data_IF_025057924597
#
_entry.id   IF_025057924597
#
_cell.length_a   1.000
_cell.length_b   1.000
_cell.length_c   1.000
_cell.angle_alpha   90.00
_cell.angle_beta   90.00
_cell.angle_gamma   90.00
#
_symmetry.space_group_name_H-M   'P 1'
#
loop_
_entity.id
_entity.type
_entity.pdbx_description
1 polymer ?
#
# COMPACT_ATOMS: atom_id res chain seq x y z
N UNK A 1 -23.42 -1.19 0.95
CA UNK A 1 -23.31 -2.49 0.04
C UNK A 1 -21.55 -2.45 0.71
N UNK A 2 -21.34 -4.02 0.74
CA UNK A 2 -20.41 -4.36 1.23
C UNK A 2 -19.37 -4.54 0.09
N UNK A 3 -17.90 -4.64 0.26
CA UNK A 3 -17.14 -4.58 -0.60
C UNK A 3 -15.76 -5.39 -0.20
N UNK A 4 -15.05 -5.77 -0.80
CA UNK A 4 -13.25 -6.55 -0.63
C UNK A 4 -12.70 -6.43 -1.86
N UNK A 5 -12.04 -5.48 -1.79
CA UNK A 5 -10.73 -5.10 -2.61
C UNK A 5 -9.34 -5.86 -2.61
N UNK A 6 -8.54 -6.91 -3.28
CA UNK A 6 -8.01 -7.85 -3.04
C UNK A 6 -6.58 -6.95 -3.27
N UNK A 7 -6.14 -5.90 -3.37
CA UNK A 7 -4.99 -4.83 -3.96
C UNK A 7 -5.00 -3.68 -4.03
N UNK A 8 -4.49 -2.64 -2.66
CA UNK A 8 -4.38 -1.47 -2.56
C UNK A 8 -3.13 -0.93 -2.31
N UNK A 9 -2.39 0.02 -2.76
CA UNK A 9 -1.09 1.05 -2.87
C UNK A 9 -1.50 1.74 -1.91
N UNK A 10 -2.19 1.45 -0.52
CA UNK A 10 -2.35 2.65 0.07
C UNK A 10 -0.93 3.71 0.52
N UNK A 11 -0.16 2.54 1.47
CA UNK A 11 0.69 3.33 2.38
C UNK A 11 1.83 3.89 1.01
N UNK A 12 1.68 3.01 -0.65
CA UNK A 12 2.74 3.38 -1.30
C UNK A 12 2.64 4.71 -2.22
N UNK A 13 1.04 4.86 -2.14
CA UNK A 13 0.36 6.27 -2.23
C UNK A 13 1.54 7.60 -1.65
N UNK A 14 0.86 7.87 -0.19
CA UNK A 14 1.75 8.30 0.64
C UNK A 14 3.05 8.47 0.46
N UNK A 15 3.79 7.43 0.74
CA UNK A 15 5.14 7.33 0.83
C UNK A 15 5.76 7.79 -0.43
N UNK A 16 5.29 7.72 -1.46
CA UNK A 16 6.38 7.90 -3.02
C UNK A 16 5.43 8.78 -3.65
N UNK A 17 4.20 9.15 -3.91
CA UNK A 17 3.50 10.31 -4.29
C UNK A 17 3.19 10.95 -3.48
N UNK A 18 3.38 11.26 -2.13
CA UNK A 18 2.86 12.11 -1.39
C UNK A 18 1.33 12.26 -1.12
N UNK A 19 0.27 11.65 -1.98
CA UNK A 19 -0.69 11.78 -1.64
C UNK A 19 -1.35 11.70 -0.41
N UNK A 20 -2.96 12.27 -0.57
CA UNK A 20 -3.43 11.94 1.31
C UNK A 20 -4.32 10.95 0.50
N UNK A 21 -4.06 10.14 0.89
CA UNK A 21 -4.56 8.28 0.83
C UNK A 21 -5.34 8.52 2.06
N UNK A 22 -5.71 9.46 3.03
CA UNK A 22 -6.72 9.19 4.02
C UNK A 22 -8.21 10.12 3.82
N UNK A 23 -8.05 11.26 3.19
CA UNK A 23 -9.13 12.42 2.45
C UNK A 23 -9.39 12.58 1.26
N UNK A 24 -8.18 12.24 0.67
CA UNK A 24 -7.63 12.72 -0.77
C UNK A 24 -8.72 12.12 -1.99
N UNK A 25 -8.70 13.21 -2.98
CA UNK A 25 -9.67 12.51 -4.10
C UNK A 25 -8.95 12.00 -4.95
N UNK A 26 -8.00 10.52 -4.93
CA UNK A 26 -6.67 9.83 -5.27
C UNK A 26 -7.69 8.38 -5.74
N UNK A 27 -7.53 7.51 -6.60
CA UNK A 27 -7.52 6.60 -6.91
C UNK A 27 -8.55 5.79 -5.95
N UNK A 28 -7.81 5.69 -4.38
CA UNK A 28 -8.68 5.41 -3.03
C UNK A 28 -7.87 6.04 -1.91
N UNK A 29 -8.57 6.32 -0.91
CA UNK A 29 -8.13 6.99 -0.14
C UNK A 29 -9.37 5.98 1.36
N UNK A 30 -9.10 6.28 2.82
CA UNK A 30 -9.57 5.73 3.68
C UNK A 30 -11.06 6.50 3.86
N UNK A 31 -11.23 7.96 3.71
CA UNK A 31 -12.59 8.09 3.66
C UNK A 31 -13.51 7.95 2.25
N UNK A 32 -12.84 7.69 1.28
CA UNK A 32 -13.65 6.79 -0.10
C UNK A 32 -14.12 5.61 0.90
N UNK A 33 -13.39 4.55 0.98
CA UNK A 33 -13.84 3.56 1.29
C UNK A 33 -14.50 2.90 2.57
N UNK A 34 -14.23 4.09 3.39
CA UNK A 34 -15.56 4.35 4.55
C UNK A 34 -17.21 4.87 4.00
N UNK A 35 -17.13 5.34 2.82
CA UNK A 35 -18.65 5.24 2.43
C UNK A 35 -19.25 4.35 2.12
N UNK A 36 -18.60 2.90 2.31
CA UNK A 36 -19.40 2.00 1.82
C UNK A 36 -19.85 1.01 3.67
N UNK A 37 -20.90 0.25 3.45
CA UNK A 37 -21.07 -0.06 5.12
C UNK A 37 -20.18 -0.79 5.73
N UNK A 38 -19.26 -1.61 5.07
CA UNK A 38 -17.91 -2.65 5.38
C UNK A 38 -17.28 -2.50 4.22
N UNK A 39 -16.24 -2.62 4.06
CA UNK A 39 -15.19 -2.71 3.54
C UNK A 39 -13.73 -3.33 4.28
N UNK A 40 -13.56 -3.96 3.33
CA UNK A 40 -12.00 -5.19 3.35
C UNK A 40 -10.55 -4.86 2.61
N UNK A 41 -9.62 -4.40 3.01
CA UNK A 41 -8.83 -4.35 1.80
C UNK A 41 -7.89 -5.03 2.32
N UNK A 42 -7.06 -5.78 1.47
CA UNK A 42 -5.57 -5.89 1.08
C UNK A 42 -4.40 -4.55 0.80
N UNK A 43 -4.05 -4.58 1.92
CA UNK A 43 -3.55 -2.96 2.02
C UNK A 43 -1.57 -3.38 1.56
N UNK A 44 -1.78 -3.21 0.39
CA UNK A 44 0.34 -3.84 0.12
C UNK A 44 1.23 -3.02 0.51
N UNK A 45 2.26 -3.74 0.99
CA UNK A 45 2.97 -2.64 1.25
C UNK A 45 4.30 -3.31 -0.12
N UNK A 46 4.58 -2.61 0.02
CA UNK A 46 5.64 -2.56 -1.98
C UNK A 46 6.63 -1.48 -1.52
N UNK A 47 7.48 -2.64 -0.93
CA UNK A 47 8.72 -1.57 -0.22
C UNK A 47 10.12 -0.95 -0.80
N UNK A 48 9.71 -0.37 -2.47
CA UNK A 48 10.58 -0.24 -3.09
C UNK A 48 10.88 1.26 -3.16
N UNK A 49 12.17 1.68 -3.81
CA UNK A 49 12.19 2.58 -4.10
C UNK A 49 12.50 2.86 -5.86
N UNK A 50 12.59 3.87 -6.36
CA UNK A 50 12.62 4.44 -7.48
C UNK A 50 13.86 4.88 -7.52
N UNK A 51 14.92 4.44 -8.43
CA UNK A 51 16.00 4.76 -9.20
C UNK A 51 16.41 5.00 -10.61
N UNK A 52 17.46 5.06 -10.93
CA UNK A 52 17.87 4.80 -12.08
C UNK A 52 19.58 4.31 -11.92
N UNK A 53 19.38 3.38 -12.50
CA UNK A 53 20.73 2.00 -12.47
C UNK A 53 20.99 1.85 -13.90
N UNK A 54 21.80 0.70 -13.79
CA UNK A 54 22.14 0.10 -15.22
C UNK A 54 21.10 -0.69 -15.87
N UNK A 55 19.81 -1.11 -14.69
CA UNK A 55 18.65 -1.88 -14.87
C UNK A 55 17.94 -0.92 -15.63
N UNK A 56 17.81 0.22 -15.60
CA UNK A 56 16.84 1.39 -16.69
C UNK A 56 17.16 1.23 -17.98
N UNK A 57 18.43 1.24 -17.87
CA UNK A 57 19.35 1.07 -19.35
C UNK A 57 19.30 -0.13 -20.58
N UNK A 58 18.62 -1.35 -19.28
CA UNK A 58 18.43 -2.05 -19.68
C UNK A 58 17.03 -2.58 -20.27
N UNK A 59 16.11 -1.55 -19.53
CA UNK A 59 14.37 -1.77 -19.42
C UNK A 59 14.21 -0.74 -21.02
N UNK A 60 14.90 -0.14 -20.65
CA UNK A 60 14.89 0.66 -21.97
C UNK A 60 15.01 0.26 -23.27
N UNK A 61 16.46 -0.44 -22.58
CA UNK A 61 16.92 -1.20 -24.78
C UNK A 61 15.57 -2.27 -25.12
N UNK A 62 15.03 -2.42 -23.60
CA UNK A 62 13.79 -4.34 -24.04
C UNK A 62 12.17 -3.19 -24.67
N UNK A 63 12.20 -2.39 -23.91
CA UNK A 63 10.63 -1.87 -24.01
C UNK A 63 10.52 -0.63 -24.61
N UNK A 64 11.67 0.39 -25.48
CA UNK A 64 11.69 1.49 -26.17
C UNK A 64 11.50 3.10 -24.88
N UNK A 65 11.58 2.49 -23.92
CA UNK A 65 10.77 3.52 -23.26
C UNK A 65 12.15 3.67 -21.53
N UNK A 66 12.04 4.92 -21.45
CA UNK A 66 12.77 5.31 -19.79
C UNK A 66 11.60 4.51 -19.15
N UNK A 67 12.22 3.98 -18.08
CA UNK A 67 11.76 3.37 -17.18
C UNK A 67 12.22 3.00 -15.87
N UNK A 68 11.54 3.79 -14.52
CA UNK A 68 12.54 3.64 -13.71
C UNK A 68 12.17 2.24 -12.33
N UNK A 69 13.82 1.80 -12.80
CA UNK A 69 13.60 0.26 -11.76
C UNK A 69 13.63 0.80 -10.17
N UNK A 70 13.34 0.09 -9.97
CA UNK A 70 13.08 -0.33 -8.38
C UNK A 70 14.30 -0.98 -7.51
N UNK A 71 14.52 -0.34 -6.48
CA UNK A 71 15.10 -1.62 -5.64
C UNK A 71 14.37 -1.65 -3.71
N UNK A 72 14.90 -2.50 -3.62
CA UNK A 72 14.11 -3.06 -2.00
C UNK A 72 14.98 -1.46 -0.77
N UNK A 73 14.05 -1.51 0.21
CA UNK A 73 14.29 -0.77 0.80
C UNK A 73 13.43 -1.22 2.31
N UNK A 74 14.39 -1.43 3.28
CA UNK A 74 13.70 -2.12 4.67
C UNK A 74 12.88 -1.07 5.34
N UNK A 75 13.39 -0.16 5.06
CA UNK A 75 13.16 1.24 5.94
C UNK A 75 11.93 1.21 5.64
N UNK A 76 11.64 1.38 4.08
CA UNK A 76 10.19 1.74 3.46
C UNK A 76 9.41 0.67 4.47
N UNK A 77 9.54 -0.68 4.56
CA UNK A 77 8.80 -1.49 5.03
C UNK A 77 8.08 -1.19 6.50
N UNK A 78 9.09 -0.56 7.25
CA UNK A 78 9.03 -0.51 8.64
C UNK A 78 8.05 0.88 8.71
N UNK A 79 8.24 1.81 7.68
CA UNK A 79 7.50 2.97 7.45
C UNK A 79 5.83 2.83 7.01
N UNK A 80 5.71 1.86 6.08
CA UNK A 80 4.14 1.33 5.47
C UNK A 80 3.76 0.87 6.58
N UNK A 81 4.22 -0.11 7.55
CA UNK A 81 3.79 -0.34 8.50
C UNK A 81 3.29 0.37 9.65
N UNK A 82 4.39 1.02 10.18
CA UNK A 82 3.67 2.33 11.02
C UNK A 82 2.56 3.17 10.68
N UNK A 83 2.80 3.52 9.48
CA UNK A 83 1.50 4.43 8.74
C UNK A 83 -0.05 3.62 8.79
N UNK A 84 -0.15 1.64 8.70
CA UNK A 84 -1.21 1.95 8.96
C UNK A 84 -1.37 1.56 10.58
N UNK A 85 -0.20 1.01 11.06
CA UNK A 85 -1.00 1.14 12.84
C UNK A 85 -1.17 2.48 13.11
N UNK A 86 -0.28 3.59 12.50
CA UNK A 86 -0.86 5.05 12.71
C UNK A 86 -2.52 5.30 12.46
N UNK A 87 -3.38 4.63 11.41
CA UNK A 87 -4.45 4.21 11.21
C UNK A 87 -5.33 3.68 11.96
N UNK A 88 -4.93 2.52 12.35
CA UNK A 88 -5.17 1.76 13.47
C UNK A 88 -5.84 1.97 14.92
N UNK A 89 -4.26 3.28 15.46
CA UNK A 89 -4.44 4.28 16.64
C UNK A 89 -5.90 5.23 16.73
N UNK A 90 -5.46 5.70 15.17
CA UNK A 90 -6.54 6.90 15.33
C UNK A 90 -7.98 6.32 14.86
N UNK A 91 -8.68 4.68 15.31
CA UNK A 91 -9.95 4.60 14.96
C UNK A 91 -10.22 4.73 13.35
N UNK A 92 -9.42 5.15 12.43
CA UNK A 92 -9.68 4.79 10.99
C UNK A 92 -9.79 3.69 10.39
N UNK A 93 -9.49 2.56 10.75
CA UNK A 93 -9.17 1.09 10.20
C UNK A 93 -9.09 0.47 11.17
N UNK A 94 -9.31 -1.16 10.63
CA UNK A 94 -9.28 -2.10 11.84
C UNK A 94 -7.95 -3.06 10.99
N UNK A 95 -7.03 -3.00 11.64
CA UNK A 95 -5.94 -4.30 11.34
C UNK A 95 -6.67 -5.60 11.53
N UNK A 96 -6.92 -6.46 10.44
CA UNK A 96 -7.51 -7.38 10.76
C UNK A 96 -5.79 -8.68 10.69
N UNK A 97 -5.95 -9.58 11.34
CA UNK A 97 -4.54 -10.22 11.83
C UNK A 97 -5.14 -12.03 11.86
N UNK A 98 -6.02 -12.52 12.18
CA UNK A 98 -6.92 -13.53 11.58
C UNK A 98 -8.37 -13.40 11.43
N UNK A 99 -9.51 -14.65 11.42
CA UNK A 99 -10.51 -14.70 10.98
C UNK A 99 -11.29 -14.50 11.78
N UNK A 100 -10.87 -14.45 13.32
CA UNK A 100 -11.79 -14.29 14.10
C UNK A 100 -12.20 -12.72 15.13
N UNK A 101 -11.09 -12.05 13.82
CA UNK A 101 -11.13 -10.28 14.33
C UNK A 101 -12.30 -9.74 14.20
N UNK A 102 -13.03 -9.02 15.43
CA UNK A 102 -13.72 -7.88 15.41
C UNK A 102 -13.30 -7.44 14.00
N UNK A 103 -14.67 -6.93 13.03
CA UNK A 103 -14.72 -5.81 11.87
C UNK A 103 -14.65 -4.95 12.31
N UNK A 104 -14.05 -3.41 12.01
CA UNK A 104 -14.57 -2.34 11.97
C UNK A 104 -15.51 -1.71 10.41
N UNK A 105 -15.42 -0.29 10.00
CA UNK A 105 -16.10 -0.21 8.74
C UNK A 105 -14.86 -0.23 7.77
N UNK A 106 -13.88 -0.01 7.83
CA UNK A 106 -12.63 -0.26 7.36
C UNK A 106 -11.42 -0.78 7.46
N UNK A 107 -11.63 -2.22 7.15
CA UNK A 107 -10.89 -3.60 7.56
C UNK A 107 -9.63 -3.50 6.70
N UNK A 108 -8.17 -3.70 7.30
CA UNK A 108 -6.61 -3.85 6.12
C UNK A 108 -6.46 -5.54 6.77
N UNK A 109 -6.22 -5.79 5.46
CA UNK A 109 -5.03 -7.26 5.87
C UNK A 109 -4.09 -6.50 5.02
N UNK A 110 -2.99 -6.55 6.09
CA UNK A 110 -1.87 -6.05 5.79
C UNK A 110 -0.81 -7.19 4.69
N UNK A 111 -0.67 -7.09 3.36
CA UNK A 111 -0.16 -7.80 2.38
C UNK A 111 1.34 -7.33 1.87
N UNK A 112 2.27 -7.99 1.54
CA UNK A 112 3.49 -7.95 1.25
C UNK A 112 3.61 -8.35 -0.30
N UNK A 113 3.56 -7.37 -0.81
CA UNK A 113 4.17 -6.89 -2.11
C UNK A 113 5.61 -7.37 -3.02
N UNK A 114 5.92 -8.44 -3.56
CA UNK A 114 7.28 -8.50 -3.44
C UNK A 114 7.86 -9.83 -2.56
N UNK A 115 8.62 -10.91 -2.81
CA UNK A 115 9.10 -11.84 -2.24
C UNK A 115 10.76 -11.35 -2.04
N UNK A 116 11.10 -9.70 -2.60
CA UNK A 116 12.59 -9.96 -2.01
C UNK A 116 12.75 -9.26 -0.96
N UNK A 117 11.66 -8.86 -0.23
CA UNK A 117 11.59 -8.34 1.22
C UNK A 117 11.68 -9.56 2.33
N UNK A 118 11.90 -10.70 1.87
CA UNK A 118 12.00 -12.20 2.28
C UNK A 118 13.39 -12.39 2.24
N UNK A 119 14.74 -11.38 2.01
CA UNK A 119 15.96 -12.38 1.59
C UNK A 119 16.85 -11.24 2.09
#
# INVERSE_FOLDING_TARGET
MRIADLHEDISWGTSQYFSDTINGPAQSSIAQLAKFDQTLVFAAIYPHVRTWNEDADKIMRLYGRATNPTHFSFDLVIDHLKFYYYLERRGLVKIIRGPNDALGKVNIVIALEGTDALR
#
